data_IF_673552004282
#
_entry.id   IF_673552004282
#
_cell.length_a   1.000
_cell.length_b   1.000
_cell.length_c   1.000
_cell.angle_alpha   90.00
_cell.angle_beta   90.00
_cell.angle_gamma   90.00
#
_symmetry.space_group_name_H-M   'P 1'
#
loop_
_entity.id
_entity.type
_entity.pdbx_description
1 polymer ?
#
# COMPACT_ATOMS: atom_id res chain seq x y z
N UNK A 1 21.60 -1.48 13.84
CA UNK A 1 22.36 -1.29 12.59
C UNK A 1 22.26 0.47 11.95
N UNK A 2 23.38 1.58 11.82
CA UNK A 2 23.19 2.59 11.58
C UNK A 2 22.38 3.49 10.44
N UNK A 3 21.14 4.61 10.55
CA UNK A 3 20.35 4.78 9.37
C UNK A 3 21.97 5.39 8.11
N UNK A 4 23.07 5.80 8.83
CA UNK A 4 23.80 6.23 7.88
C UNK A 4 24.71 5.09 6.45
N UNK A 5 24.26 3.81 6.88
CA UNK A 5 24.99 3.08 5.72
C UNK A 5 24.40 2.62 4.55
N UNK A 6 22.80 2.29 4.49
CA UNK A 6 22.19 2.33 3.33
C UNK A 6 22.14 3.68 2.54
N UNK A 7 22.36 4.94 3.19
CA UNK A 7 22.32 6.15 2.05
C UNK A 7 23.47 6.16 1.73
N UNK A 8 24.80 5.80 1.99
CA UNK A 8 26.29 6.31 1.47
C UNK A 8 25.96 5.67 0.21
N UNK A 9 25.59 4.49 -0.03
CA UNK A 9 25.98 4.31 -1.45
C UNK A 9 25.42 4.43 -2.55
N UNK A 10 23.90 5.95 -2.12
CA UNK A 10 23.24 6.62 -3.40
C UNK A 10 23.64 7.54 -3.84
N UNK A 11 24.69 8.25 -3.14
CA UNK A 11 25.18 9.76 -3.41
C UNK A 11 26.87 9.70 -4.79
N UNK A 12 26.38 9.88 -5.50
CA UNK A 12 27.64 9.97 -6.92
C UNK A 12 27.10 10.20 -7.83
N UNK A 13 27.57 12.03 -8.11
CA UNK A 13 27.53 13.13 -9.02
C UNK A 13 26.25 13.63 -9.18
N UNK A 14 26.58 15.23 -8.73
CA UNK A 14 25.93 16.30 -9.58
C UNK A 14 25.84 17.60 -8.33
N UNK A 15 26.93 17.89 -8.38
CA UNK A 15 27.16 19.35 -8.16
C UNK A 15 27.15 20.31 -9.13
N UNK A 16 26.64 21.62 -9.11
CA UNK A 16 26.63 22.75 -10.18
C UNK A 16 25.90 24.24 -9.54
N UNK A 17 26.58 24.98 -9.03
CA UNK A 17 25.98 26.22 -8.44
C UNK A 17 25.40 27.01 -9.17
N UNK A 18 24.63 28.03 -9.15
CA UNK A 18 24.96 29.54 -9.75
C UNK A 18 23.68 30.17 -8.98
N UNK A 19 24.49 31.58 -7.93
CA UNK A 19 24.11 32.46 -7.49
C UNK A 19 23.99 33.47 -8.52
N UNK A 20 22.73 33.93 -8.35
CA UNK A 20 22.18 35.50 -8.69
C UNK A 20 21.22 36.23 -7.73
N UNK A 21 21.80 37.23 -6.85
CA UNK A 21 20.58 38.36 -6.42
C UNK A 21 20.07 39.28 -7.41
N UNK A 22 19.07 39.38 -7.20
CA UNK A 22 18.08 40.63 -7.29
C UNK A 22 17.18 41.04 -6.26
N UNK A 23 17.50 41.91 -5.83
CA UNK A 23 16.56 42.70 -4.84
C UNK A 23 15.79 43.49 -5.50
N UNK A 24 14.09 43.35 -5.50
CA UNK A 24 13.03 43.60 -6.01
C UNK A 24 11.53 43.78 -5.44
N UNK A 25 11.64 45.25 -4.64
CA UNK A 25 10.48 44.98 -3.57
C UNK A 25 9.11 44.94 -4.74
N UNK A 26 8.41 43.74 -4.09
CA UNK A 26 6.55 43.63 -4.57
C UNK A 26 5.76 44.09 -3.55
N UNK A 27 4.63 44.34 -3.81
CA UNK A 27 3.73 45.03 -2.77
C UNK A 27 2.98 43.24 -1.69
N UNK A 28 2.58 43.42 -0.71
CA UNK A 28 1.90 42.56 -0.06
C UNK A 28 0.33 42.30 -0.58
N UNK A 29 0.10 41.30 -1.39
CA UNK A 29 -1.01 41.03 -1.54
C UNK A 29 -1.11 40.13 -0.41
N UNK A 30 -1.89 40.65 0.22
CA UNK A 30 -2.56 40.18 1.78
C UNK A 30 -4.18 38.90 0.75
N UNK A 31 -3.53 38.51 0.42
CA UNK A 31 -4.61 36.86 0.29
C UNK A 31 -5.27 36.31 1.19
N UNK A 32 -6.74 37.11 1.59
CA UNK A 32 -7.37 36.25 2.15
C UNK A 32 -7.09 34.98 2.09
N UNK A 33 -6.76 34.06 3.10
CA UNK A 33 -6.98 32.40 2.71
C UNK A 33 -8.35 32.44 3.61
N UNK A 34 -9.45 32.31 3.06
CA UNK A 34 -10.61 31.86 3.73
C UNK A 34 -10.35 30.56 4.69
N UNK A 35 -9.96 30.37 5.74
CA UNK A 35 -10.19 29.12 6.60
C UNK A 35 -11.43 28.49 6.37
N UNK A 36 -10.99 27.45 5.13
CA UNK A 36 -12.00 26.50 4.53
C UNK A 36 -12.85 25.55 5.55
N UNK A 37 -13.90 25.75 5.89
CA UNK A 37 -14.68 25.29 7.17
C UNK A 37 -14.04 23.59 7.01
N UNK A 38 -14.28 23.30 8.48
CA UNK A 38 -14.04 22.05 8.97
C UNK A 38 -14.24 20.74 7.69
N UNK A 39 -13.13 20.40 6.84
CA UNK A 39 -13.57 19.12 6.41
C UNK A 39 -13.29 18.07 7.36
N UNK A 40 -14.81 17.64 6.98
CA UNK A 40 -15.22 16.33 7.87
C UNK A 40 -14.01 15.09 7.31
N UNK A 41 -12.99 14.96 7.95
CA UNK A 41 -12.07 13.90 8.08
C UNK A 41 -12.86 11.89 8.03
N UNK A 42 -12.43 11.68 7.36
CA UNK A 42 -13.51 10.18 6.98
C UNK A 42 -12.13 9.15 7.75
N UNK A 43 -13.02 8.12 8.31
CA UNK A 43 -11.83 7.10 8.88
C UNK A 43 -11.59 5.91 7.40
N UNK A 44 -12.90 6.50 6.34
CA UNK A 44 -12.83 5.43 5.21
C UNK A 44 -13.56 5.47 4.24
N UNK A 45 -12.54 5.71 2.91
CA UNK A 45 -13.33 6.38 1.53
C UNK A 45 -13.77 5.25 1.22
N UNK A 46 -14.54 4.68 0.63
CA UNK A 46 -14.91 3.85 -0.83
C UNK A 46 -15.41 4.96 -2.08
N UNK A 47 -14.92 4.67 -2.99
CA UNK A 47 -15.16 5.12 -4.40
C UNK A 47 -15.42 4.07 -5.51
N UNK A 48 -16.18 4.83 -6.51
CA UNK A 48 -16.13 3.95 -7.83
C UNK A 48 -16.50 4.23 -9.03
N UNK A 49 -16.16 4.00 -10.28
CA UNK A 49 -16.92 4.52 -12.04
C UNK A 49 -15.92 5.15 -12.10
N UNK A 50 -14.44 5.24 -11.51
CA UNK A 50 -13.23 5.98 -12.71
C UNK A 50 -12.83 5.31 -13.00
N UNK A 51 -11.65 5.95 -13.71
CA UNK A 51 -9.87 4.90 -13.79
C UNK A 51 -9.14 5.34 -12.50
N UNK A 52 -8.47 4.54 -12.41
CA UNK A 52 -7.53 4.42 -11.29
C UNK A 52 -7.38 5.42 -10.66
N UNK A 53 -6.25 6.15 -11.00
CA UNK A 53 -5.92 7.40 -10.99
C UNK A 53 -7.20 8.42 -10.33
N UNK A 54 -7.93 8.64 -11.15
CA UNK A 54 -8.79 9.41 -11.23
C UNK A 54 -9.75 9.44 -9.57
N UNK A 55 -9.41 7.37 -9.52
CA UNK A 55 -10.42 7.55 -8.51
C UNK A 55 -9.58 7.73 -7.23
N UNK A 56 -8.42 7.54 -6.91
CA UNK A 56 -7.09 7.71 -5.93
C UNK A 56 -7.36 9.58 -5.58
N UNK A 57 -6.80 9.97 -6.43
CA UNK A 57 -6.82 11.55 -6.21
C UNK A 57 -8.49 12.05 -5.73
N UNK A 58 -10.03 11.59 -5.96
CA UNK A 58 -10.62 11.92 -5.04
C UNK A 58 -10.59 11.43 -3.62
N UNK A 59 -10.48 10.04 -3.80
CA UNK A 59 -10.74 9.59 -2.63
C UNK A 59 -9.48 9.92 -0.82
N UNK A 60 -8.34 9.49 -1.31
CA UNK A 60 -7.26 10.54 -0.56
C UNK A 60 -7.44 11.58 -0.03
N UNK A 61 -8.61 12.70 -1.13
CA UNK A 61 -9.21 14.18 -0.26
C UNK A 61 -9.82 13.41 0.85
N UNK A 62 -10.80 12.67 0.67
CA UNK A 62 -11.84 12.48 2.15
C UNK A 62 -11.19 11.72 3.10
N UNK A 63 -9.93 11.14 3.13
CA UNK A 63 -9.23 10.96 4.23
C UNK A 63 -8.10 12.10 4.50
N UNK A 64 -7.83 13.38 3.94
CA UNK A 64 -7.06 14.53 4.38
C UNK A 64 -6.29 14.60 3.82
N UNK A 65 -5.87 14.01 2.38
CA UNK A 65 -5.03 14.10 1.57
C UNK A 65 -4.13 13.71 2.11
N UNK A 66 -2.89 13.24 0.68
CA UNK A 66 -1.61 12.62 1.01
C UNK A 66 -0.51 13.42 2.02
N UNK A 67 -0.61 14.71 2.08
CA UNK A 67 -0.06 15.40 3.15
C UNK A 67 -0.25 15.45 4.69
N UNK A 68 -1.61 14.76 5.05
CA UNK A 68 -1.48 14.09 6.08
C UNK A 68 -0.51 13.00 6.44
N UNK A 69 -0.24 12.25 5.50
CA UNK A 69 0.60 10.89 5.58
C UNK A 69 2.12 11.50 5.45
N UNK A 70 2.26 12.07 4.40
CA UNK A 70 3.71 11.97 4.09
C UNK A 70 4.09 13.83 4.07
N UNK A 71 5.58 14.12 4.74
CA UNK A 71 5.85 15.23 5.36
C UNK A 71 6.90 15.36 4.62
N UNK A 72 7.21 16.75 4.50
CA UNK A 72 8.83 17.04 3.50
C UNK A 72 9.93 16.43 3.82
N UNK A 73 10.79 16.12 3.06
CA UNK A 73 12.03 15.09 3.30
C UNK A 73 11.45 13.83 4.34
N UNK A 74 10.38 13.20 4.25
CA UNK A 74 11.05 12.03 4.45
C UNK A 74 10.72 11.00 3.40
N UNK A 75 11.23 9.60 3.73
CA UNK A 75 11.38 8.84 2.85
C UNK A 75 10.14 7.55 3.21
N UNK A 76 9.52 7.51 1.78
CA UNK A 76 8.34 6.44 2.17
C UNK A 76 8.85 5.31 0.79
N UNK A 77 8.06 4.01 1.93
CA UNK A 77 7.96 3.03 1.03
C UNK A 77 6.31 2.96 0.79
N UNK A 78 6.30 2.38 -0.43
CA UNK A 78 5.28 2.08 -1.41
C UNK A 78 5.26 0.52 -1.34
N UNK A 79 3.91 -0.20 -0.87
CA UNK A 79 4.24 -1.78 -0.81
C UNK A 79 3.18 -2.44 -1.96
N UNK A 80 3.06 -2.47 -2.92
CA UNK A 80 2.08 -2.90 -3.81
C UNK A 80 1.86 -4.67 -3.55
N UNK A 81 1.07 -5.37 -4.35
CA UNK A 81 1.02 -6.46 -4.30
C UNK A 81 1.78 -6.96 -6.22
N UNK A 82 3.17 -7.27 -6.28
CA UNK A 82 4.19 -7.55 -7.28
C UNK A 82 4.29 -9.21 -6.97
N UNK A 83 3.20 -9.73 -7.19
CA UNK A 83 3.31 -11.11 -6.77
C UNK A 83 3.61 -11.88 -7.60
N UNK A 84 2.86 -11.96 -8.91
CA UNK A 84 2.76 -12.76 -9.66
C UNK A 84 3.64 -12.48 -11.50
N UNK A 85 4.19 -13.32 -11.93
CA UNK A 85 4.47 -13.16 -13.47
C UNK A 85 3.03 -12.90 -14.15
N UNK A 86 2.28 -11.83 -14.54
CA UNK A 86 0.96 -11.74 -14.97
C UNK A 86 0.78 -10.05 -15.77
N UNK A 87 0.79 -10.51 -16.45
CA UNK A 87 0.13 -8.42 -17.42
C UNK A 87 -0.94 -8.17 -16.42
N UNK A 88 -1.31 -6.48 -16.19
CA UNK A 88 -2.42 -6.02 -15.25
C UNK A 88 -3.52 -6.36 -15.76
N UNK A 89 -3.82 -7.35 -16.91
CA UNK A 89 -5.12 -7.75 -17.19
C UNK A 89 -5.70 -8.65 -16.62
N UNK A 90 -4.77 -9.30 -15.80
CA UNK A 90 -5.30 -10.38 -14.95
C UNK A 90 -5.55 -10.15 -13.33
N UNK A 91 -5.33 -9.02 -13.44
CA UNK A 91 -5.74 -8.59 -12.43
C UNK A 91 -5.06 -9.66 -10.88
N UNK A 92 -3.69 -10.24 -11.43
CA UNK A 92 -2.69 -11.06 -10.16
C UNK A 92 -1.80 -10.19 -9.07
N UNK A 93 -1.70 -8.85 -9.77
CA UNK A 93 -0.76 -7.77 -8.81
C UNK A 93 -1.94 -6.25 -9.10
N UNK A 94 -1.30 -5.17 -8.36
CA UNK A 94 -1.66 -4.32 -7.95
C UNK A 94 -1.74 -3.14 -9.41
N UNK A 95 -2.93 -2.35 -9.77
CA UNK A 95 -3.15 -1.68 -10.89
C UNK A 95 -1.58 -0.94 -11.14
N UNK A 96 -1.02 -0.64 -12.12
CA UNK A 96 0.21 -0.21 -12.41
C UNK A 96 0.08 1.25 -12.17
N UNK A 97 -1.15 1.89 -12.80
CA UNK A 97 -1.78 3.66 -13.10
C UNK A 97 -2.37 4.06 -11.74
N UNK A 98 -2.66 2.96 -10.97
CA UNK A 98 -2.94 3.05 -9.33
C UNK A 98 -1.47 3.70 -8.76
N UNK A 99 -0.61 2.75 -8.91
CA UNK A 99 1.05 2.88 -8.32
C UNK A 99 1.31 4.08 -8.71
N UNK A 100 1.44 4.40 -9.83
CA UNK A 100 1.94 5.43 -10.42
C UNK A 100 1.50 6.82 -9.93
N UNK A 101 0.11 6.95 -9.57
CA UNK A 101 -0.68 8.19 -8.72
C UNK A 101 -0.08 8.52 -7.79
N UNK A 102 -0.45 7.28 -6.53
CA UNK A 102 0.06 7.42 -5.20
C UNK A 102 1.75 7.90 -5.06
N UNK A 103 2.61 7.49 -6.24
CA UNK A 103 3.82 7.44 -6.21
C UNK A 103 4.12 9.10 -6.46
N UNK A 104 3.58 9.88 -7.59
CA UNK A 104 3.34 11.05 -7.21
C UNK A 104 2.95 11.99 -6.31
N UNK A 105 1.51 11.35 -5.76
CA UNK A 105 1.24 11.91 -4.85
C UNK A 105 2.16 12.05 -3.52
N UNK A 106 2.37 11.30 -3.73
CA UNK A 106 4.01 11.40 -1.97
C UNK A 106 4.95 12.63 -3.14
N UNK A 107 5.42 12.55 -4.09
CA UNK A 107 6.11 13.52 -4.47
C UNK A 107 5.35 15.01 -3.95
N UNK A 108 4.09 14.86 -4.43
CA UNK A 108 3.57 16.02 -4.26
C UNK A 108 3.72 16.55 -3.37
N UNK A 109 3.67 15.96 -1.80
CA UNK A 109 3.63 15.95 -0.89
C UNK A 109 4.41 16.26 0.02
N UNK A 110 5.68 16.23 -0.79
CA UNK A 110 7.16 16.96 -0.36
C UNK A 110 8.13 15.25 0.01
N UNK A 111 7.83 13.73 -0.46
CA UNK A 111 8.74 12.93 -0.06
C UNK A 111 10.28 13.02 -0.63
N UNK A 112 10.87 13.11 -0.25
CA UNK A 112 12.50 13.15 -0.48
C UNK A 112 12.65 11.98 -1.29
N UNK A 113 12.24 10.63 -1.19
CA UNK A 113 11.93 9.54 -1.55
C UNK A 113 10.85 8.67 -1.48
N UNK A 114 11.19 7.97 -2.96
CA UNK A 114 9.66 6.88 -2.49
C UNK A 114 10.67 5.76 -3.32
N UNK A 115 10.30 4.54 -2.40
CA UNK A 115 10.97 3.22 -2.59
C UNK A 115 9.63 1.91 -2.73
N UNK A 116 9.59 1.54 -3.77
CA UNK A 116 8.73 0.58 -4.36
C UNK A 116 9.10 -1.10 -4.60
N UNK A 117 8.48 -1.93 -3.60
CA UNK A 117 8.75 -2.81 -3.64
C UNK A 117 8.12 -4.32 -3.27
N UNK A 118 8.11 -5.32 -3.53
CA UNK A 118 7.40 -6.60 -3.14
C UNK A 118 8.64 -8.01 -3.10
N UNK A 119 8.51 -8.81 -2.03
CA UNK A 119 8.73 -10.29 -2.31
C UNK A 119 8.13 -10.86 -2.97
N UNK A 120 8.55 -11.13 -4.30
CA UNK A 120 7.64 -12.04 -5.22
C UNK A 120 7.45 -13.52 -5.14
N UNK A 121 6.72 -13.99 -5.77
CA UNK A 121 6.29 -15.47 -5.64
C UNK A 121 6.09 -16.36 -6.71
N UNK A 122 6.78 -15.54 -7.90
CA UNK A 122 7.13 -16.14 -9.42
C UNK A 122 8.76 -15.17 -9.47
N UNK A 123 9.23 -15.35 -10.62
CA UNK A 123 10.37 -14.89 -10.94
C UNK A 123 10.75 -13.35 -10.85
N UNK A 124 11.37 -12.68 -9.80
CA UNK A 124 11.42 -10.78 -9.22
C UNK A 124 11.03 -10.08 -10.86
N UNK A 125 12.25 -10.35 -11.76
CA UNK A 125 12.39 -9.63 -12.68
C UNK A 125 11.13 -9.77 -13.87
N UNK A 126 10.43 -10.92 -13.81
CA UNK A 126 9.62 -11.34 -14.69
C UNK A 126 8.09 -10.41 -14.06
N UNK A 127 8.22 -10.54 -13.03
CA UNK A 127 7.06 -10.19 -11.90
C UNK A 127 7.04 -8.87 -12.31
N UNK A 128 7.82 -8.02 -11.87
CA UNK A 128 8.12 -6.58 -11.83
C UNK A 128 8.01 -5.95 -13.13
N UNK A 129 8.36 -6.74 -14.34
CA UNK A 129 8.22 -6.03 -15.80
C UNK A 129 6.86 -6.35 -16.61
N UNK A 130 6.48 -7.46 -16.23
CA UNK A 130 5.43 -8.04 -17.12
C UNK A 130 3.51 -7.82 -16.44
N UNK A 131 4.18 -7.14 -14.82
CA UNK A 131 2.97 -6.38 -14.19
C UNK A 131 2.75 -4.98 -14.87
N UNK A 132 3.95 -4.28 -15.64
CA UNK A 132 3.89 -3.03 -15.93
C UNK A 132 4.54 -1.84 -14.76
N UNK A 133 4.73 -2.65 -13.35
CA UNK A 133 4.35 -1.87 -12.14
C UNK A 133 6.15 -0.79 -12.52
N UNK A 134 7.43 -1.54 -12.58
CA UNK A 134 8.36 -1.32 -12.39
C UNK A 134 8.74 0.16 -13.83
N UNK A 135 8.00 0.20 -15.06
CA UNK A 135 7.93 1.34 -15.56
C UNK A 135 7.05 2.35 -15.11
N UNK A 136 5.95 1.71 -14.74
CA UNK A 136 4.70 2.83 -13.94
C UNK A 136 5.90 3.56 -12.85
N UNK A 137 6.45 2.70 -11.74
CA UNK A 137 6.89 3.62 -10.55
C UNK A 137 8.12 4.70 -11.45
N UNK A 138 9.14 3.99 -12.09
CA UNK A 138 10.11 4.59 -12.92
C UNK A 138 9.54 6.32 -13.75
N UNK A 139 8.56 6.30 -14.43
CA UNK A 139 7.94 7.15 -15.15
C UNK A 139 7.41 7.70 -13.77
N UNK A 140 6.93 7.91 -12.97
CA UNK A 140 6.61 8.67 -11.99
C UNK A 140 7.31 9.54 -10.70
N UNK A 141 8.66 8.74 -10.90
CA UNK A 141 10.16 9.35 -10.61
C UNK A 141 10.35 8.06 -9.03
N UNK A 142 9.39 7.38 -8.92
CA UNK A 142 9.76 6.37 -7.86
C UNK A 142 11.46 5.31 -8.01
N UNK A 143 11.66 4.90 -7.32
CA UNK A 143 12.74 3.85 -7.28
C UNK A 143 12.21 2.24 -6.82
N UNK A 144 12.33 1.61 -7.55
CA UNK A 144 12.08 0.36 -7.48
C UNK A 144 13.03 -0.39 -6.99
N UNK A 145 12.61 -1.37 -5.35
CA UNK A 145 13.60 -2.15 -4.86
C UNK A 145 13.58 -3.30 -5.21
N UNK A 146 14.45 -4.64 -5.14
CA UNK A 146 14.18 -5.76 -5.29
C UNK A 146 14.43 -6.58 -4.06
N UNK A 147 13.22 -7.00 -3.57
CA UNK A 147 12.83 -7.74 -2.18
C UNK A 147 13.68 -9.48 -2.33
N UNK A 148 14.47 -9.72 -3.46
CA UNK A 148 14.56 -11.09 -3.50
C UNK A 148 15.68 -12.06 -3.10
N UNK A 149 16.33 -11.25 -1.55
CA UNK A 149 17.42 -11.82 -1.36
C UNK A 149 17.32 -12.05 0.41
N UNK A 150 17.55 -12.45 0.73
CA UNK A 150 17.44 -13.03 2.19
C UNK A 150 18.46 -11.34 3.35
N UNK A 151 19.73 -11.24 2.39
CA UNK A 151 20.11 -10.08 3.12
C UNK A 151 19.56 -8.50 2.81
N UNK A 152 18.31 -8.18 2.67
CA UNK A 152 17.85 -7.16 2.85
C UNK A 152 16.50 -7.25 4.08
N UNK A 153 16.70 -8.42 4.69
CA UNK A 153 16.18 -9.14 6.04
C UNK A 153 16.43 -8.81 7.04
N UNK A 154 15.84 -8.59 8.09
CA UNK A 154 16.25 -8.54 9.72
C UNK A 154 15.17 -8.80 10.68
N UNK A 155 15.74 -9.70 11.71
CA UNK A 155 14.94 -10.83 12.41
C UNK A 155 14.42 -9.44 12.81
N UNK A 156 13.45 -9.48 13.85
CA UNK A 156 12.21 -9.02 14.11
C UNK A 156 11.23 -9.70 15.17
N UNK A 157 11.20 -9.22 16.61
CA UNK A 157 10.14 -10.13 17.24
C UNK A 157 8.63 -9.38 17.47
N UNK A 158 7.57 -10.16 17.20
CA UNK A 158 6.43 -9.50 16.95
C UNK A 158 5.78 -9.91 18.44
N UNK A 159 6.17 -9.24 19.86
CA UNK A 159 5.84 -9.55 20.67
C UNK A 159 4.04 -9.77 21.29
N UNK A 160 3.58 -9.65 20.61
CA UNK A 160 2.20 -9.62 20.62
C UNK A 160 1.27 -10.53 19.57
N UNK A 161 1.90 -11.31 18.86
CA UNK A 161 1.87 -11.95 18.12
C UNK A 161 1.60 -13.47 18.47
N UNK A 162 0.68 -14.15 18.22
CA UNK A 162 0.31 -15.40 19.07
C UNK A 162 0.80 -17.06 18.12
N UNK A 163 0.56 -16.58 16.79
CA UNK A 163 1.74 -17.64 16.25
C UNK A 163 2.67 -17.57 15.04
N UNK A 164 2.93 -16.23 14.76
CA UNK A 164 3.91 -15.50 14.44
C UNK A 164 4.59 -14.82 15.28
N UNK A 165 5.73 -15.25 16.04
CA UNK A 165 6.56 -14.68 17.12
C UNK A 165 8.14 -14.03 16.49
N UNK A 166 8.46 -14.11 15.28
CA UNK A 166 9.47 -13.63 14.99
C UNK A 166 9.58 -13.65 13.43
N UNK A 167 9.79 -12.75 13.13
CA UNK A 167 9.70 -12.67 11.31
C UNK A 167 10.96 -11.94 10.88
N UNK A 168 11.43 -12.19 9.77
CA UNK A 168 12.76 -11.45 8.83
C UNK A 168 11.55 -10.46 8.21
N UNK A 169 12.58 -8.90 8.06
CA UNK A 169 11.57 -8.28 7.46
C UNK A 169 12.45 -7.15 6.95
N UNK A 170 11.31 -7.11 5.87
CA UNK A 170 12.66 -6.03 4.77
C UNK A 170 12.91 -4.83 5.20
N UNK A 171 14.26 -4.39 4.71
CA UNK A 171 14.88 -3.27 5.86
C UNK A 171 14.06 -1.63 5.32
N UNK A 172 13.58 -1.74 4.14
CA UNK A 172 12.68 -0.65 3.61
C UNK A 172 11.55 -0.17 4.89
N UNK A 173 11.00 -1.68 5.21
CA UNK A 173 9.56 -1.60 6.11
C UNK A 173 10.00 -0.75 7.46
N UNK A 174 11.51 -1.15 8.00
CA UNK A 174 12.02 -0.95 8.95
C UNK A 174 13.00 0.64 9.26
N UNK A 175 13.00 1.07 8.06
CA UNK A 175 13.95 2.48 8.04
C UNK A 175 13.32 3.46 7.68
N UNK A 176 12.08 3.25 6.61
CA UNK A 176 10.97 4.55 6.06
C UNK A 176 10.73 5.11 7.25
N UNK A 177 10.23 5.83 7.04
CA UNK A 177 9.09 6.89 7.32
C UNK A 177 8.09 6.99 7.56
N UNK A 178 7.55 6.56 6.04
CA UNK A 178 5.99 6.45 5.72
C UNK A 178 6.13 5.14 4.93
N UNK A 179 4.58 4.21 5.25
CA UNK A 179 4.78 2.94 5.10
C UNK A 179 3.12 2.98 4.78
N UNK A 180 3.00 3.14 3.12
CA UNK A 180 1.74 2.72 2.29
C UNK A 180 1.50 1.36 1.63
N UNK A 181 0.90 0.89 2.26
CA UNK A 181 0.04 -0.35 1.46
C UNK A 181 -0.77 -0.53 0.39
N UNK A 182 -0.78 -1.18 -0.86
CA UNK A 182 -1.83 -1.38 -2.01
C UNK A 182 -1.66 -2.39 -2.34
N UNK A 183 -2.55 -3.21 -1.77
CA UNK A 183 -3.08 -4.82 -2.39
C UNK A 183 -4.09 -4.44 -3.02
N UNK A 184 -4.01 -5.71 -3.90
CA UNK A 184 -5.16 -5.94 -4.99
C UNK A 184 -6.54 -6.76 -3.94
N UNK A 185 -7.47 -6.79 -4.69
CA UNK A 185 -8.82 -7.40 -3.64
C UNK A 185 -8.49 -8.28 -4.84
N UNK A 186 -8.42 -9.75 -4.06
CA UNK A 186 -8.86 -11.34 -5.23
C UNK A 186 -8.80 -12.31 -4.43
N UNK A 187 -9.68 -13.59 -5.55
CA UNK A 187 -10.01 -14.55 -4.65
C UNK A 187 -8.09 -15.38 -4.45
N UNK A 188 -8.33 -16.19 -2.86
CA UNK A 188 -7.33 -17.05 -2.97
C UNK A 188 -7.83 -18.23 -2.06
N UNK A 189 -7.32 -19.12 -2.68
CA UNK A 189 -7.59 -21.00 -2.12
C UNK A 189 -7.28 -20.69 -0.66
N UNK A 190 -6.03 -20.50 -0.02
CA UNK A 190 -6.02 -20.65 1.17
C UNK A 190 -6.76 -19.79 2.59
N UNK A 191 -7.14 -18.46 1.78
CA UNK A 191 -7.34 -17.64 2.79
C UNK A 191 -8.85 -16.73 2.49
N UNK A 192 -9.28 -17.08 0.81
CA UNK A 192 -10.43 -16.96 0.51
C UNK A 192 -10.50 -15.42 -0.34
N UNK A 193 -9.73 -15.05 0.53
CA UNK A 193 -9.71 -13.65 -0.08
C UNK A 193 -8.08 -13.16 0.13
N UNK A 194 -7.34 -12.49 -1.26
CA UNK A 194 -6.00 -11.34 -0.85
C UNK A 194 -6.85 -10.06 -0.42
N UNK A 195 -6.26 -9.28 0.61
CA UNK A 195 -6.20 -7.99 0.68
C UNK A 195 -5.25 -7.39 1.61
N UNK A 196 -5.45 -6.43 2.52
CA UNK A 196 -4.35 -5.56 2.90
C UNK A 196 -3.66 -6.25 3.79
N UNK A 197 -4.12 -6.96 5.20
CA UNK A 197 -3.46 -8.06 5.92
C UNK A 197 -2.56 -8.98 5.40
N UNK A 198 -3.20 -9.80 4.51
CA UNK A 198 -2.36 -10.65 3.79
C UNK A 198 -1.42 -10.02 2.66
N UNK A 199 -1.19 -8.86 2.10
CA UNK A 199 -0.44 -8.40 1.50
C UNK A 199 0.81 -7.84 2.06
N UNK A 200 0.92 -8.52 3.39
CA UNK A 200 2.42 -7.91 4.13
C UNK A 200 2.72 -8.97 4.20
N UNK A 201 2.53 -10.24 3.80
CA UNK A 201 3.55 -11.50 3.21
C UNK A 201 4.79 -11.01 2.54
N UNK A 202 4.41 -10.31 1.71
CA UNK A 202 5.27 -9.32 0.62
C UNK A 202 6.71 -8.94 1.47
N UNK A 203 6.35 -8.20 2.84
CA UNK A 203 7.28 -7.60 3.40
C UNK A 203 8.25 -8.40 4.04
N UNK A 204 8.14 -9.50 4.33
CA UNK A 204 8.94 -11.11 5.46
C UNK A 204 9.77 -11.93 3.97
N UNK A 205 10.56 -12.53 4.69
CA UNK A 205 11.57 -13.46 4.07
C UNK A 205 10.59 -14.46 3.92
N UNK A 206 10.70 -15.37 5.13
CA UNK A 206 10.02 -16.90 5.54
C UNK A 206 8.30 -16.57 5.43
N UNK A 207 7.79 -16.59 3.88
CA UNK A 207 6.37 -16.86 4.21
C UNK A 207 6.22 -18.36 4.40
N UNK A 208 6.98 -19.34 4.17
CA UNK A 208 5.94 -20.72 3.99
C UNK A 208 5.92 -20.51 5.67
N UNK A 209 6.77 -20.35 6.65
CA UNK A 209 6.16 -20.70 7.90
C UNK A 209 4.95 -20.46 8.02
N UNK A 210 4.26 -18.91 7.42
CA UNK A 210 3.06 -18.50 7.73
C UNK A 210 2.08 -19.80 7.25
N UNK A 211 2.21 -20.79 6.32
CA UNK A 211 1.18 -21.17 5.63
C UNK A 211 1.36 -22.75 5.68
N UNK A 212 2.72 -22.81 6.46
CA UNK A 212 3.33 -24.28 7.79
C UNK A 212 2.45 -24.11 9.07
N UNK A 213 2.01 -22.90 9.69
CA UNK A 213 1.49 -22.52 11.05
C UNK A 213 0.44 -22.18 10.71
N UNK A 214 -0.35 -21.67 11.75
CA UNK A 214 -2.29 -20.92 11.20
C UNK A 214 -1.88 -19.51 10.71
N UNK A 215 -2.10 -20.10 9.62
CA UNK A 215 -1.92 -18.81 8.34
C UNK A 215 -2.95 -17.99 8.33
N UNK A 216 -3.80 -17.57 9.01
CA UNK A 216 -5.22 -16.27 9.23
C UNK A 216 -4.31 -16.20 11.15
N UNK A 217 -3.90 -16.85 11.74
CA UNK A 217 -3.54 -16.49 13.11
C UNK A 217 -1.68 -15.25 12.66
N UNK A 218 -1.06 -15.86 11.88
CA UNK A 218 0.06 -15.38 11.32
C UNK A 218 0.16 -14.16 10.11
N UNK A 219 -1.13 -14.02 10.20
CA UNK A 219 -1.75 -13.11 9.10
C UNK A 219 -1.66 -11.62 10.02
N UNK A 220 -2.79 -12.05 11.05
CA UNK A 220 -3.34 -10.98 11.78
C UNK A 220 -2.30 -10.76 13.23
N UNK A 221 -1.35 -11.38 13.37
CA UNK A 221 -0.56 -11.18 14.13
C UNK A 221 0.62 -9.96 13.65
N UNK A 222 0.96 -9.84 12.17
CA UNK A 222 2.18 -9.48 11.83
C UNK A 222 1.91 -7.48 12.02
N UNK A 223 0.59 -7.25 11.56
CA UNK A 223 0.11 -5.82 12.24
C UNK A 223 0.37 -5.49 13.50
N UNK A 224 0.48 -6.47 14.33
CA UNK A 224 1.01 -5.70 15.85
C UNK A 224 2.09 -5.26 16.23
N UNK A 225 3.10 -5.62 15.17
CA UNK A 225 4.45 -5.21 15.05
C UNK A 225 4.61 -3.63 14.32
N UNK A 226 4.01 -3.66 12.92
CA UNK A 226 4.30 -2.61 12.16
C UNK A 226 2.65 -2.70 10.99
N UNK A 227 1.98 -1.15 11.61
CA UNK A 227 1.04 -1.04 10.93
C UNK A 227 1.60 -0.45 9.27
N UNK A 228 0.68 -0.31 8.15
CA UNK A 228 1.06 0.89 7.10
C UNK A 228 0.45 1.80 7.86
N UNK A 229 0.70 3.17 7.18
CA UNK A 229 0.55 4.06 7.67
C UNK A 229 -1.24 4.78 6.74
N UNK A 230 -1.21 4.02 5.35
CA UNK A 230 -2.18 4.01 4.95
C UNK A 230 -2.23 3.19 4.12
N UNK A 231 -3.43 2.14 3.84
CA UNK A 231 -3.84 1.08 2.92
C UNK A 231 -4.71 1.74 1.74
N UNK A 232 -4.49 1.19 0.24
CA UNK A 232 -5.33 1.75 -0.92
C UNK A 232 -5.29 0.32 -1.42
N UNK A 233 -6.79 -0.20 -0.81
CA UNK A 233 -7.06 -1.39 -1.85
C UNK A 233 -7.69 -0.84 -3.33
N UNK A 234 -6.97 -1.57 -4.50
CA UNK A 234 -7.21 -1.79 -5.36
C UNK A 234 -8.31 -2.95 -5.85
N UNK A 235 -9.28 -2.52 -6.36
CA UNK A 235 -10.38 -3.02 -6.75
C UNK A 235 -11.07 -2.61 -7.78
N UNK A 236 -10.39 -2.41 -9.11
CA UNK A 236 -10.23 -1.92 -10.43
C UNK A 236 -10.89 -3.19 -11.16
N UNK A 237 -10.04 -4.25 -11.18
CA UNK A 237 -9.98 -5.54 -11.64
C UNK A 237 -10.28 -6.40 -10.81
N UNK A 238 -11.23 -7.18 -10.36
CA UNK A 238 -11.42 -8.02 -9.01
C UNK A 238 -10.93 -9.35 -9.87
N UNK A 239 -10.09 -9.88 -9.21
CA UNK A 239 -10.18 -11.85 -9.49
C UNK A 239 -10.91 -12.38 -8.98
N UNK A 240 -12.24 -13.46 -9.49
CA UNK A 240 -13.39 -13.44 -8.46
C UNK A 240 -13.24 -15.19 -8.30
N UNK A 241 -11.89 -16.13 -9.13
CA UNK A 241 -11.54 -17.08 -8.72
C UNK A 241 -10.41 -17.50 -9.45
N UNK A 242 -9.84 -18.84 -9.11
CA UNK A 242 -8.80 -19.59 -9.53
C UNK A 242 -7.43 -18.56 -9.10
N UNK A 243 -7.44 -17.70 -8.08
CA UNK A 243 -6.43 -16.67 -7.31
C UNK A 243 -5.70 -17.95 -6.40
N UNK A 244 -4.49 -17.30 -5.91
CA UNK A 244 -4.01 -15.84 -6.38
C UNK A 244 -3.53 -15.51 -7.46
N UNK A 245 -3.12 -16.19 -8.27
CA UNK A 245 -2.36 -16.15 -9.93
C UNK A 245 -3.37 -15.76 -10.90
N UNK A 246 -4.67 -16.52 -10.69
CA UNK A 246 -5.20 -16.69 -11.83
C UNK A 246 -4.95 -17.60 -13.29
N UNK A 247 -5.64 -18.03 -13.70
CA UNK A 247 -5.69 -18.55 -15.14
C UNK A 247 -5.67 -18.04 -16.80
N UNK A 248 -6.97 -16.97 -16.52
CA UNK A 248 -6.52 -15.92 -17.76
C UNK A 248 -7.83 -14.91 -17.04
N UNK A 249 -7.93 -13.62 -17.99
CA UNK A 249 -8.97 -12.24 -17.78
C UNK A 249 -9.97 -13.00 -17.67
N UNK A 250 -11.00 -13.99 -17.34
CA UNK A 250 -12.26 -14.48 -17.45
C UNK A 250 -12.40 -14.94 -16.11
N UNK A 251 -11.39 -15.17 -15.65
CA UNK A 251 -11.55 -14.79 -13.84
C UNK A 251 -11.60 -13.35 -13.46
N UNK A 252 -11.67 -12.55 -13.93
CA UNK A 252 -11.87 -11.18 -13.67
C UNK A 252 -13.02 -10.42 -13.77
N UNK A 253 -13.48 -9.09 -13.01
CA UNK A 253 -14.57 -8.87 -13.40
C UNK A 253 -14.28 -7.06 -12.59
N UNK A 254 -14.75 -6.03 -13.80
CA UNK A 254 -14.46 -4.89 -13.90
C UNK A 254 -15.24 -4.29 -12.91
N UNK A 255 -14.80 -3.78 -11.35
CA UNK A 255 -15.80 -3.19 -9.92
C UNK A 255 -15.35 -1.92 -10.36
N UNK A 256 -14.23 -1.14 -10.80
CA UNK A 256 -13.93 0.41 -10.62
C UNK A 256 -14.01 1.07 -9.57
N UNK A 257 -13.56 0.29 -8.51
CA UNK A 257 -13.37 0.56 -7.44
C UNK A 257 -12.35 0.48 -6.35
N UNK A 258 -12.03 1.36 -5.63
CA UNK A 258 -11.00 1.83 -4.25
C UNK A 258 -11.47 1.71 -3.09
N UNK A 259 -11.31 1.09 -1.95
CA UNK A 259 -10.94 1.57 -0.52
C UNK A 259 -9.85 1.87 -0.25
N UNK A 260 -10.01 3.35 1.09
CA UNK A 260 -8.68 3.93 1.54
C UNK A 260 -9.06 4.25 2.53
N UNK A 261 -7.92 3.93 3.85
CA UNK A 261 -8.34 3.73 5.04
C UNK A 261 -6.89 3.83 5.53
N UNK A 262 -6.77 4.50 7.09
CA UNK A 262 -5.61 4.00 8.23
C UNK A 262 -5.48 2.66 8.45
N UNK A 263 -6.99 2.38 8.79
CA UNK A 263 -7.37 0.88 9.66
C UNK A 263 -7.05 0.03 8.83
N UNK A 264 -6.70 -0.71 9.07
CA UNK A 264 -5.89 -2.26 7.90
C UNK A 264 -7.14 -3.08 7.57
N UNK A 265 -7.71 -3.29 9.50
CA UNK A 265 -8.77 -4.26 9.42
C UNK A 265 -10.37 -3.72 8.82
N UNK A 266 -10.52 -2.74 9.11
CA UNK A 266 -11.44 -1.83 8.01
C UNK A 266 -11.39 -2.01 6.52
N UNK A 267 -10.36 -1.65 6.21
CA UNK A 267 -10.28 -1.80 4.82
C UNK A 267 -10.18 -3.49 4.21
N UNK A 268 -9.87 -4.20 5.00
CA UNK A 268 -10.15 -5.75 4.80
C UNK A 268 -11.28 -5.60 4.74
N UNK A 269 -12.31 -5.25 6.11
CA UNK A 269 -13.66 -5.64 5.93
C UNK A 269 -14.50 -5.20 5.22
N UNK A 270 -14.41 -3.74 4.73
CA UNK A 270 -14.83 -3.19 3.37
C UNK A 270 -14.52 -3.73 2.09
N UNK A 271 -13.31 -4.42 2.08
CA UNK A 271 -13.11 -4.95 0.82
C UNK A 271 -13.54 -6.46 0.59
N UNK A 272 -13.88 -7.34 1.85
CA UNK A 272 -14.58 -8.41 1.95
C UNK A 272 -15.85 -8.48 1.49
N UNK A 273 -17.00 -7.03 1.90
CA UNK A 273 -18.13 -6.81 1.55
C UNK A 273 -18.30 -6.55 0.12
N UNK A 274 -17.26 -5.74 -0.52
CA UNK A 274 -17.14 -5.82 -1.76
C UNK A 274 -16.80 -6.71 -2.70
N UNK A 275 -16.49 -7.72 -2.23
CA UNK A 275 -16.52 -9.08 -2.76
C UNK A 275 -17.29 -9.83 -3.10
N UNK A 276 -18.10 -9.88 -1.94
CA UNK A 276 -19.70 -10.67 -1.60
C UNK A 276 -19.62 -11.75 -0.41
N UNK A 277 -18.34 -10.88 0.89
CA UNK A 277 -18.11 -12.31 1.72
C UNK A 277 -18.71 -11.30 2.68
N UNK A 278 -18.90 -11.29 3.93
CA UNK A 278 -18.97 -11.23 5.28
C UNK A 278 -17.50 -11.48 5.82
N UNK A 279 -17.02 -9.95 6.27
CA UNK A 279 -15.71 -9.72 7.21
C UNK A 279 -15.92 -11.13 8.17
N UNK A 280 -16.74 -11.36 8.57
CA UNK A 280 -16.57 -12.83 9.78
C UNK A 280 -16.16 -14.36 8.93
N UNK A 281 -16.11 -14.20 7.49
CA UNK A 281 -15.85 -15.08 7.13
C UNK A 281 -14.37 -15.42 6.84
N UNK A 282 -13.77 -14.32 6.78
CA UNK A 282 -12.70 -14.38 6.52
C UNK A 282 -11.76 -14.31 7.63
N UNK A 283 -11.03 -15.69 8.06
CA UNK A 283 -10.53 -15.58 9.19
C UNK A 283 -9.50 -14.64 10.04
N UNK A 284 -8.81 -14.46 9.17
CA UNK A 284 -7.59 -13.28 9.72
C UNK A 284 -8.26 -11.87 10.17
N UNK A 285 -9.41 -11.66 8.73
CA UNK A 285 -10.32 -10.35 9.74
C UNK A 285 -10.73 -10.44 10.94
N UNK A 286 -11.50 -11.29 10.94
CA UNK A 286 -12.17 -11.51 13.11
C UNK A 286 -11.11 -11.61 13.86
N UNK A 287 -10.08 -11.99 13.44
CA UNK A 287 -8.68 -12.76 14.45
C UNK A 287 -8.36 -11.18 14.88
N UNK A 288 -7.94 -10.29 13.71
CA UNK A 288 -7.31 -9.23 13.66
C UNK A 288 -8.12 -7.93 14.72
N UNK A 289 -9.34 -8.37 14.09
CA UNK A 289 -10.48 -7.44 14.69
C UNK A 289 -10.43 -8.09 16.65
N UNK A 290 -10.89 -9.22 17.02
CA UNK A 290 -10.29 -9.39 18.36
C UNK A 290 -9.17 -9.70 19.20
N UNK A 291 -8.07 -8.83 18.05
CA UNK A 291 -6.56 -8.81 18.97
C UNK A 291 -6.46 -7.31 19.13
N UNK A 292 -7.89 -6.45 18.75
CA UNK A 292 -7.59 -5.34 18.76
C UNK A 292 -6.77 -4.41 17.72
N UNK A 293 -6.21 -4.95 16.63
CA UNK A 293 -5.61 -4.65 15.72
C UNK A 293 -6.00 -3.53 14.93
N UNK A 294 -7.61 -3.65 14.65
CA UNK A 294 -8.48 -2.36 14.25
C UNK A 294 -9.90 -2.78 14.44
N UNK A 295 -10.96 -2.32 13.31
CA UNK A 295 -12.49 -2.83 13.45
C UNK A 295 -12.94 -3.28 12.32
N UNK A 296 -13.54 -4.44 12.21
CA UNK A 296 -14.58 -5.16 11.10
C UNK A 296 -15.85 -4.09 11.41
N UNK A 297 -15.74 -4.03 12.50
CA UNK A 297 -17.19 -2.87 12.29
C UNK A 297 -17.17 -1.73 11.56
N UNK A 298 -17.78 -1.79 10.53
CA UNK A 298 -18.05 -0.26 9.94
C UNK A 298 -19.02 0.33 9.84
N UNK A 299 -19.83 0.13 10.90
CA UNK A 299 -21.28 0.74 11.05
C UNK A 299 -20.65 1.87 12.31
N UNK A 300 -19.81 1.83 12.67
CA UNK A 300 -19.34 2.73 13.88
C UNK A 300 -18.05 3.93 13.02
N UNK A 301 -17.78 3.38 12.15
CA UNK A 301 -16.80 4.50 11.28
C UNK A 301 -17.51 5.25 10.35
N UNK A 302 -16.77 6.76 9.95
CA UNK A 302 -17.32 7.69 9.37
C UNK A 302 -16.79 7.20 7.71
N UNK A 303 -17.55 7.06 7.22
CA UNK A 303 -17.47 6.45 6.02
C UNK A 303 -17.82 7.34 4.96
N UNK A 304 -16.79 7.94 3.75
CA UNK A 304 -17.08 8.58 2.78
C UNK A 304 -17.26 7.91 1.22
N UNK A 305 -19.02 8.05 0.41
CA UNK A 305 -19.06 7.38 -0.60
C UNK A 305 -18.77 7.70 -1.41
N UNK A 306 -18.09 7.67 -2.38
CA UNK A 306 -18.24 8.05 -3.77
C UNK A 306 -18.52 7.71 -4.93
N UNK A 307 -18.66 8.06 -5.97
CA UNK A 307 -19.27 7.50 -7.33
C UNK A 307 -19.10 8.87 -8.10
N UNK A 308 -18.65 8.42 -9.40
CA UNK A 308 -17.93 9.14 -10.57
C UNK A 308 -19.05 8.67 -11.56
#
# INVERSE_FOLDING_TARGET
>A
MNRRKFFKNSFGAGMAAATALTLGTTPRILSNIKKTENETLYDLAAIKGGEPEVMFDKAINAVGGMQRFVKKNQVVVVKPNIGWNAEPERAANTNPKLISRVVEHCYEAGAKEVYVFDHTCDNWQLCYTNSSIEKAVKDAGGKVVPGNSESYYHDVDIAKGKSLKQAAVHELILESDVFINIPVLKHHSSTQLSIAMKNLMGVVWDRRYWHRNDLHQCIADYPTFKKPDLNIIDAYSVMKKNGPKGVSEADCILYKSQIISTDIVAADAAAAKLFGHSATDIGYIKIADEMGVGTMNLENLSISRIKI
#
